data_IF_934886417022
#
_entry.id   IF_934886417022
#
_cell.length_a   1.000
_cell.length_b   1.000
_cell.length_c   1.000
_cell.angle_alpha   90.00
_cell.angle_beta   90.00
_cell.angle_gamma   90.00
#
_symmetry.space_group_name_H-M   'P 1'
#
loop_
_entity.id
_entity.type
_entity.pdbx_description
1 polymer ?
#
# COMPACT_ATOMS: atom_id res chain seq x y z
N UNK A 1 -7.72 21.84 -19.13
CA UNK A 1 -6.70 22.37 -18.00
C UNK A 1 -6.95 23.53 -17.56
N UNK A 2 -7.73 23.77 -16.55
CA UNK A 2 -7.62 25.04 -15.73
C UNK A 2 -6.38 25.30 -14.89
N UNK A 3 -5.60 26.25 -15.40
CA UNK A 3 -4.80 26.80 -14.32
C UNK A 3 -5.23 26.96 -12.95
N UNK A 4 -4.68 26.29 -12.30
CA UNK A 4 -4.75 26.92 -10.76
C UNK A 4 -3.34 27.23 -10.35
N UNK A 5 -3.08 28.47 -10.43
CA UNK A 5 -2.22 29.65 -9.78
C UNK A 5 -2.09 29.43 -8.65
N UNK A 6 -1.95 28.60 -7.89
CA UNK A 6 -1.40 28.51 -6.50
C UNK A 6 -1.14 30.15 -5.90
N UNK A 7 -1.84 30.90 -5.69
CA UNK A 7 -1.60 32.20 -4.57
C UNK A 7 -0.64 32.00 -3.53
N UNK A 8 0.78 32.31 -3.32
CA UNK A 8 1.05 32.20 -1.95
C UNK A 8 0.81 33.29 -1.58
N UNK A 9 -0.02 32.94 -0.16
CA UNK A 9 -0.17 34.01 0.80
C UNK A 9 -1.85 34.30 0.99
N UNK A 10 -2.54 33.35 0.62
CA UNK A 10 -4.13 33.07 1.44
C UNK A 10 -4.05 32.08 2.86
N UNK A 11 -5.23 32.89 3.44
CA UNK A 11 -5.24 32.12 4.52
C UNK A 11 -6.17 30.55 4.33
N UNK A 12 -5.11 29.81 4.89
CA UNK A 12 -5.62 28.18 4.40
C UNK A 12 -6.89 28.01 5.39
N UNK A 13 -7.88 27.81 4.15
CA UNK A 13 -9.58 27.32 5.16
C UNK A 13 -9.37 25.66 5.21
N UNK A 14 -9.88 25.58 6.06
CA UNK A 14 -9.31 23.66 6.29
C UNK A 14 -10.53 23.24 4.95
N UNK A 15 -11.38 23.69 4.23
CA UNK A 15 -12.11 23.21 3.49
C UNK A 15 -10.94 23.07 1.87
N UNK A 16 -9.91 23.68 1.79
CA UNK A 16 -9.08 23.40 0.89
C UNK A 16 -8.25 22.00 1.32
N UNK A 17 -8.11 21.75 2.23
CA UNK A 17 -7.37 20.18 2.72
C UNK A 17 -8.15 19.19 2.38
N UNK A 18 -9.61 19.24 1.25
CA UNK A 18 -10.01 18.13 0.92
C UNK A 18 -11.93 17.98 1.41
N UNK A 19 -11.89 16.35 1.58
CA UNK A 19 -13.55 16.44 2.40
C UNK A 19 -12.96 16.35 4.37
N UNK A 20 -14.37 17.60 4.68
CA UNK A 20 -13.92 17.66 6.17
C UNK A 20 -13.82 16.22 7.22
N UNK A 21 -14.82 15.57 6.70
CA UNK A 21 -15.43 14.49 7.11
C UNK A 21 -14.73 13.35 7.35
N UNK A 22 -13.83 13.47 6.28
CA UNK A 22 -12.35 12.32 5.72
C UNK A 22 -11.44 12.59 6.78
N UNK A 23 -10.85 14.29 6.95
CA UNK A 23 -9.98 14.57 7.78
C UNK A 23 -10.30 14.21 9.13
N UNK A 24 -11.14 14.85 9.77
CA UNK A 24 -11.71 14.75 10.61
C UNK A 24 -11.71 12.99 11.18
N UNK A 25 -12.45 12.59 10.88
CA UNK A 25 -12.39 10.56 10.80
C UNK A 25 -10.85 10.35 10.64
N UNK A 26 -9.60 10.58 10.01
CA UNK A 26 -8.32 10.39 9.94
C UNK A 26 -7.72 11.17 10.71
N UNK A 27 -7.91 12.13 11.09
CA UNK A 27 -6.76 12.66 12.41
C UNK A 27 -7.45 12.08 13.50
N UNK A 28 -8.20 11.86 13.92
CA UNK A 28 -8.91 12.06 14.85
C UNK A 28 -8.77 10.13 15.18
N UNK A 29 -8.67 9.45 14.42
CA UNK A 29 -8.25 7.96 14.55
C UNK A 29 -6.95 8.14 14.55
N UNK A 30 -5.59 8.61 14.14
CA UNK A 30 -4.28 9.09 14.50
C UNK A 30 -4.36 8.87 16.07
N UNK A 31 -4.86 10.74 16.25
CA UNK A 31 -4.80 11.23 17.46
C UNK A 31 -5.16 10.09 18.51
N UNK A 32 -6.40 9.55 18.71
CA UNK A 32 -6.49 8.24 19.33
C UNK A 32 -5.66 7.20 19.61
N UNK A 33 -5.40 6.48 18.24
CA UNK A 33 -4.56 5.35 18.60
C UNK A 33 -3.01 5.38 18.89
N UNK A 34 -2.35 6.68 18.73
CA UNK A 34 -1.33 7.65 18.99
C UNK A 34 -1.58 7.64 20.70
N UNK A 35 -2.27 8.25 20.99
CA UNK A 35 -2.75 8.40 22.52
C UNK A 35 -2.86 6.86 23.23
N UNK A 36 -3.37 6.06 22.55
CA UNK A 36 -3.57 5.15 23.44
C UNK A 36 -2.33 4.09 23.31
N UNK A 37 -1.79 4.44 22.20
CA UNK A 37 -0.03 3.65 22.20
C UNK A 37 0.87 4.35 23.05
N UNK A 38 0.77 5.20 23.42
CA UNK A 38 1.38 6.25 24.51
C UNK A 38 1.27 5.54 25.63
N UNK A 39 -0.24 5.52 26.18
CA UNK A 39 -0.90 5.00 27.51
C UNK A 39 -0.47 3.45 27.23
N UNK A 40 -0.53 2.62 26.64
CA UNK A 40 -0.49 1.25 27.13
C UNK A 40 0.25 0.81 25.42
N UNK A 41 1.17 0.51 25.08
CA UNK A 41 1.11 -0.08 23.69
C UNK A 41 1.53 -1.82 23.61
N UNK A 42 0.83 -1.85 25.06
CA UNK A 42 1.22 -3.97 24.90
C UNK A 42 0.07 -4.05 24.17
N UNK A 43 -1.30 -3.66 25.39
CA UNK A 43 -2.57 -3.96 25.02
C UNK A 43 -2.91 -3.58 23.37
N UNK A 44 -2.27 -2.08 22.84
CA UNK A 44 -2.98 -2.12 21.41
C UNK A 44 -2.42 -3.10 20.68
N UNK A 45 -0.57 -3.72 21.08
CA UNK A 45 0.07 -4.45 20.22
C UNK A 45 -0.90 -5.74 20.50
N UNK A 46 -1.07 -6.42 21.36
CA UNK A 46 -2.20 -7.49 21.72
C UNK A 46 -3.60 -7.78 20.79
N UNK A 47 -4.28 -6.48 21.21
CA UNK A 47 -5.76 -6.58 20.13
C UNK A 47 -5.27 -6.34 18.54
N UNK A 48 -4.46 -5.54 17.99
CA UNK A 48 -3.70 -6.06 16.96
C UNK A 48 -3.51 -6.88 16.34
N UNK A 49 -2.60 -7.88 16.87
CA UNK A 49 -2.39 -9.17 17.23
C UNK A 49 -3.74 -10.47 17.08
N UNK A 50 -4.29 -10.08 17.50
CA UNK A 50 -5.50 -11.02 18.12
C UNK A 50 -6.48 -10.53 17.01
N UNK A 51 -6.58 -9.25 16.40
CA UNK A 51 -7.50 -8.94 15.47
C UNK A 51 -7.29 -9.35 14.28
N UNK A 52 -5.81 -9.22 14.13
CA UNK A 52 -5.10 -10.00 12.78
C UNK A 52 -5.24 -11.58 12.26
N UNK A 53 -5.13 -12.08 13.62
CA UNK A 53 -5.18 -13.82 14.22
C UNK A 53 -6.11 -14.11 13.53
N UNK A 54 -7.12 -13.17 14.01
CA UNK A 54 -8.53 -13.67 14.17
C UNK A 54 -9.50 -13.51 12.35
N UNK A 55 -9.02 -12.13 11.93
CA UNK A 55 -8.87 -12.04 10.09
C UNK A 55 -8.38 -13.40 9.95
N UNK A 56 -7.14 -13.54 10.01
CA UNK A 56 -6.23 -14.43 9.00
C UNK A 56 -7.23 -15.98 9.26
N UNK A 57 -7.90 -16.65 10.35
CA UNK A 57 -8.55 -17.60 10.81
C UNK A 57 -9.85 -17.58 9.99
N UNK A 58 -10.60 -16.87 10.16
CA UNK A 58 -11.80 -16.63 9.30
C UNK A 58 -11.70 -16.12 7.49
N UNK A 59 -11.43 -15.67 7.51
CA UNK A 59 -11.12 -14.89 6.08
C UNK A 59 -9.79 -15.43 5.29
N UNK A 60 -9.02 -16.05 5.84
CA UNK A 60 -7.72 -16.31 5.22
C UNK A 60 -8.14 -17.44 3.83
N UNK A 61 -8.72 -18.37 3.60
CA UNK A 61 -9.61 -19.03 2.64
C UNK A 61 -9.79 -18.18 1.51
N UNK A 62 -10.82 -17.17 1.85
CA UNK A 62 -11.31 -16.17 0.85
C UNK A 62 -10.19 -15.37 0.27
N UNK A 63 -9.36 -14.88 0.94
CA UNK A 63 -8.82 -14.25 0.64
C UNK A 63 -7.29 -14.53 0.23
N UNK A 64 -7.31 -15.82 -0.37
CA UNK A 64 -6.48 -16.93 -0.96
C UNK A 64 -7.34 -17.28 -1.88
N UNK A 65 -8.20 -17.52 -2.26
CA UNK A 65 -9.16 -17.88 -3.10
C UNK A 65 -9.18 -16.78 -4.30
N UNK A 66 -9.98 -15.50 -3.47
CA UNK A 66 -9.55 -14.30 -3.95
C UNK A 66 -8.44 -13.73 -4.83
N UNK A 67 -7.43 -13.24 -4.29
CA UNK A 67 -6.18 -13.25 -4.88
C UNK A 67 -5.99 -14.70 -6.08
N UNK A 68 -5.84 -15.43 -6.44
CA UNK A 68 -5.60 -16.71 -7.33
C UNK A 68 -6.91 -16.22 -8.48
N UNK A 69 -8.14 -15.64 -8.20
CA UNK A 69 -9.33 -15.14 -8.68
C UNK A 69 -8.38 -14.41 -9.58
N UNK A 70 -8.04 -13.19 -8.66
CA UNK A 70 -8.01 -12.37 -9.15
C UNK A 70 -7.08 -12.06 -10.61
N UNK A 71 -6.17 -12.99 -9.84
CA UNK A 71 -4.71 -13.58 -11.31
C UNK A 71 -4.99 -14.03 -12.39
N UNK A 72 -6.26 -15.30 -12.25
CA UNK A 72 -6.65 -15.60 -13.70
C UNK A 72 -7.37 -14.33 -14.30
N UNK A 73 -7.91 -13.42 -13.72
CA UNK A 73 -8.78 -12.65 -14.29
C UNK A 73 -7.67 -11.89 -14.91
N UNK A 74 -6.60 -11.25 -14.15
CA UNK A 74 -6.03 -10.17 -14.58
C UNK A 74 -5.51 -10.67 -16.52
N UNK A 75 -4.93 -11.98 -16.23
CA UNK A 75 -4.31 -12.82 -17.06
C UNK A 75 -5.42 -13.13 -18.50
N UNK A 76 -6.69 -13.32 -17.99
CA UNK A 76 -7.92 -13.41 -18.84
C UNK A 76 -8.08 -12.23 -19.73
N UNK A 77 -7.76 -10.74 -18.90
CA UNK A 77 -8.24 -9.49 -19.89
C UNK A 77 -7.06 -9.36 -20.41
N UNK A 78 -5.45 -9.16 -20.19
CA UNK A 78 -4.40 -9.56 -20.77
C UNK A 78 -4.69 -9.83 -21.98
N UNK A 79 -5.21 -11.32 -22.07
CA UNK A 79 -5.31 -12.49 -23.40
C UNK A 79 -6.11 -12.04 -24.14
N UNK A 80 -7.10 -11.49 -23.34
CA UNK A 80 -8.09 -11.43 -24.70
C UNK A 80 -8.90 -9.87 -25.53
N UNK A 81 -9.13 -9.52 -26.09
CA UNK A 81 -9.36 -8.07 -26.78
C UNK A 81 -9.91 -6.84 -26.12
N UNK A 82 -9.94 -6.97 -24.88
CA UNK A 82 -10.18 -6.18 -23.74
C UNK A 82 -8.83 -5.91 -23.78
N UNK A 83 -7.54 -6.39 -23.66
CA UNK A 83 -6.39 -5.99 -23.23
C UNK A 83 -5.61 -4.96 -24.47
N UNK A 84 -6.54 -4.56 -25.48
CA UNK A 84 -5.99 -4.11 -26.43
C UNK A 84 -6.95 -2.30 -26.13
N UNK A 85 -7.47 -2.45 -25.61
CA UNK A 85 -8.34 -1.13 -25.26
C UNK A 85 -7.71 -0.04 -24.70
N UNK A 86 -7.66 1.10 -25.20
CA UNK A 86 -7.00 2.36 -25.16
C UNK A 86 -7.94 2.65 -23.63
N UNK A 87 -7.80 3.26 -22.28
CA UNK A 87 -8.12 3.66 -21.80
C UNK A 87 -7.66 5.11 -21.77
N UNK A 88 -8.94 5.99 -22.16
CA UNK A 88 -8.62 7.28 -22.02
C UNK A 88 -8.37 7.84 -23.64
N UNK A 89 -8.23 9.55 -23.96
CA UNK A 89 -8.62 9.50 -25.28
C UNK A 89 -7.41 10.36 -25.82
N UNK A 90 -6.48 9.84 -25.28
CA UNK A 90 -4.95 9.98 -25.81
C UNK A 90 -4.55 9.25 -27.51
N UNK A 91 -3.90 9.67 -28.45
CA UNK A 91 -3.93 9.29 -29.68
C UNK A 91 -2.31 8.17 -29.23
N UNK A 92 -1.58 8.78 -28.71
CA UNK A 92 -0.16 8.27 -28.27
C UNK A 92 0.37 8.35 -27.08
N UNK A 93 1.00 7.36 -26.31
CA UNK A 93 1.25 7.44 -24.87
C UNK A 93 2.17 8.51 -24.81
N UNK A 94 2.11 9.79 -23.25
CA UNK A 94 2.24 10.77 -22.93
C UNK A 94 3.93 10.22 -23.00
N UNK A 95 4.35 9.77 -22.63
CA UNK A 95 5.83 9.24 -21.89
C UNK A 95 6.15 8.21 -22.96
N UNK A 96 8.02 7.73 -22.62
CA UNK A 96 8.12 6.78 -23.33
C UNK A 96 7.97 5.49 -22.53
N UNK A 97 8.58 4.17 -22.79
CA UNK A 97 8.43 2.79 -22.12
C UNK A 97 9.11 2.90 -21.29
N UNK A 98 10.44 3.62 -21.38
CA UNK A 98 11.27 3.22 -20.13
C UNK A 98 11.39 4.26 -19.16
N UNK A 99 10.71 5.53 -19.49
CA UNK A 99 10.06 6.60 -18.75
C UNK A 99 8.70 6.09 -17.37
N UNK A 100 7.97 5.44 -17.71
CA UNK A 100 6.98 4.63 -17.62
C UNK A 100 7.17 3.74 -17.13
N UNK A 101 8.16 2.34 -17.38
CA UNK A 101 8.85 1.45 -16.05
C UNK A 101 9.89 2.12 -15.59
N UNK A 102 10.59 3.10 -15.25
CA UNK A 102 11.32 3.54 -14.54
C UNK A 102 10.34 4.08 -13.27
N UNK A 103 9.47 4.63 -13.59
CA UNK A 103 8.50 4.86 -12.85
C UNK A 103 7.94 3.84 -11.84
N UNK A 104 7.21 2.92 -12.35
CA UNK A 104 7.02 1.29 -12.21
C UNK A 104 7.90 1.09 -11.01
N UNK A 105 9.15 0.93 -11.35
CA UNK A 105 9.94 0.18 -11.07
C UNK A 105 10.15 1.05 -9.59
N UNK A 106 10.61 2.45 -9.17
CA UNK A 106 10.57 3.00 -8.69
C UNK A 106 9.84 3.19 -7.41
N UNK A 107 8.63 2.93 -7.91
CA UNK A 107 7.17 3.73 -7.41
C UNK A 107 7.35 2.11 -5.92
N UNK A 108 7.19 1.25 -7.13
CA UNK A 108 7.27 -0.73 -6.40
C UNK A 108 8.33 -1.12 -5.97
N UNK A 109 9.47 -0.73 -5.78
CA UNK A 109 10.50 -1.24 -4.93
C UNK A 109 11.44 -0.57 -4.37
N UNK A 110 11.49 0.75 -4.54
CA UNK A 110 12.22 1.76 -3.38
C UNK A 110 11.94 1.60 -1.72
N UNK A 111 10.68 1.51 -1.42
CA UNK A 111 10.41 1.23 -0.04
C UNK A 111 10.47 -0.39 0.40
N UNK A 112 9.98 -1.14 -0.32
CA UNK A 112 9.47 -2.56 -0.03
C UNK A 112 10.65 -3.73 -0.32
N UNK A 113 10.33 -3.42 -1.54
CA UNK A 113 10.97 -4.53 -2.43
C UNK A 113 12.33 -4.67 -2.37
N UNK A 114 13.33 -3.41 -2.14
CA UNK A 114 14.96 -3.64 -2.11
C UNK A 114 15.04 -4.22 -0.36
N UNK A 115 14.82 -3.57 0.62
CA UNK A 115 14.99 -3.93 1.93
C UNK A 115 14.38 -5.56 1.74
N UNK A 116 12.75 -5.98 1.69
CA UNK A 116 13.35 -7.24 1.26
C UNK A 116 13.46 -8.57 1.01
N UNK A 117 14.01 -7.89 -0.47
CA UNK A 117 14.61 -8.95 -1.32
C UNK A 117 15.95 -9.64 -0.49
N UNK A 118 16.84 -8.94 0.50
CA UNK A 118 17.49 -9.20 1.31
C UNK A 118 17.18 -10.21 2.66
N UNK A 119 16.22 -8.85 3.38
CA UNK A 119 15.64 -9.21 4.69
C UNK A 119 14.62 -10.49 4.84
N UNK A 120 14.34 -10.63 3.81
CA UNK A 120 12.65 -11.54 3.48
C UNK A 120 13.63 -13.46 3.57
N UNK A 121 14.53 -13.39 2.56
CA UNK A 121 15.44 -14.92 2.44
C UNK A 121 15.87 -15.33 3.67
N UNK A 122 16.41 -14.21 4.44
CA UNK A 122 17.55 -14.27 5.93
C UNK A 122 16.01 -14.81 6.76
N UNK A 123 14.82 -14.10 6.88
CA UNK A 123 14.09 -14.32 8.20
C UNK A 123 13.86 -16.00 8.02
N UNK A 124 13.42 -16.19 6.51
CA UNK A 124 12.87 -17.48 6.17
C UNK A 124 14.18 -18.61 6.06
N UNK A 125 15.35 -18.21 6.26
CA UNK A 125 15.99 -19.36 6.65
C UNK A 125 16.03 -19.62 7.85
N UNK A 126 16.14 -18.44 8.96
CA UNK A 126 16.28 -18.57 10.52
C UNK A 126 14.66 -18.65 10.80
N UNK A 127 14.13 -18.65 10.20
CA UNK A 127 12.22 -19.43 10.89
C UNK A 127 11.65 -19.58 9.72
N UNK A 128 11.58 -20.87 9.58
CA UNK A 128 10.97 -22.04 8.64
C UNK A 128 9.10 -21.85 8.24
N UNK A 129 9.57 -21.20 7.36
CA UNK A 129 7.82 -21.23 6.61
C UNK A 129 6.78 -22.64 7.16
N UNK A 130 5.71 -22.22 7.61
CA UNK A 130 4.68 -23.26 8.21
C UNK A 130 4.53 -24.21 6.68
N UNK A 131 5.12 -23.92 5.44
CA UNK A 131 4.84 -24.70 4.29
C UNK A 131 5.85 -25.98 3.69
N UNK A 132 7.19 -25.71 4.73
CA UNK A 132 8.09 -26.49 4.38
C UNK A 132 8.30 -26.97 6.11
N UNK A 133 9.39 -27.91 6.03
CA UNK A 133 9.65 -29.05 7.10
C UNK A 133 10.77 -29.16 7.65
N UNK A 134 11.69 -28.36 6.62
CA UNK A 134 13.29 -28.04 7.23
C UNK A 134 13.94 -27.66 8.39
N UNK A 135 14.77 -28.19 8.98
CA UNK A 135 15.05 -27.46 9.73
C UNK A 135 15.81 -26.00 9.76
N UNK A 136 15.73 -25.22 10.62
CA UNK A 136 15.84 -23.51 10.28
C UNK A 136 17.14 -23.32 10.39
N UNK A 137 18.16 -22.79 9.80
CA UNK A 137 19.59 -22.92 9.67
C UNK A 137 20.70 -23.69 9.08
N UNK A 138 19.86 -24.60 8.23
CA UNK A 138 20.24 -25.90 7.64
C UNK A 138 20.73 -25.25 6.03
N UNK A 139 21.31 -25.86 5.21
CA UNK A 139 21.17 -26.69 3.55
C UNK A 139 19.96 -26.72 3.01
N UNK A 140 18.98 -27.19 3.74
CA UNK A 140 17.93 -27.42 3.04
C UNK A 140 16.72 -26.54 3.17
N UNK A 141 17.20 -25.53 4.58
CA UNK A 141 16.46 -24.35 4.46
C UNK A 141 16.57 -23.37 3.65
N UNK A 142 17.39 -23.29 2.73
CA UNK A 142 18.03 -22.05 2.24
C UNK A 142 17.00 -22.28 0.87
N UNK A 143 17.16 -23.45 -0.10
CA UNK A 143 16.09 -23.43 -1.09
C UNK A 143 14.83 -23.16 -0.24
N UNK A 144 14.24 -23.27 1.05
CA UNK A 144 12.78 -23.27 1.40
C UNK A 144 12.55 -21.77 0.93
N UNK A 145 13.85 -21.21 2.04
CA UNK A 145 13.76 -19.82 1.97
C UNK A 145 13.30 -18.76 0.77
N UNK A 146 14.14 -18.74 0.01
CA UNK A 146 13.81 -18.63 -1.68
C UNK A 146 12.75 -18.93 -1.71
N UNK A 147 12.41 -20.32 -2.17
CA UNK A 147 11.24 -20.53 -2.08
C UNK A 147 9.94 -19.37 -1.89
N UNK A 148 9.74 -19.49 -0.41
CA UNK A 148 8.95 -18.52 -0.09
C UNK A 148 9.00 -17.01 -0.26
N UNK A 149 10.48 -16.49 -0.75
CA UNK A 149 10.42 -15.66 -0.64
C UNK A 149 9.48 -15.12 -2.40
N UNK A 150 10.33 -15.70 -3.03
CA UNK A 150 9.56 -15.89 -4.47
C UNK A 150 8.18 -16.14 -4.45
N UNK A 151 7.87 -16.62 -3.74
CA UNK A 151 6.08 -16.79 -3.67
C UNK A 151 5.75 -15.39 -3.30
N UNK A 152 6.29 -14.73 -2.42
CA UNK A 152 5.96 -13.35 -1.82
C UNK A 152 6.11 -12.08 -2.62
N UNK A 153 7.30 -12.15 -3.45
CA UNK A 153 7.61 -11.05 -4.32
C UNK A 153 7.90 -11.40 -5.85
N UNK A 154 7.63 -12.65 -5.67
CA UNK A 154 7.24 -13.06 -7.65
C UNK A 154 6.16 -12.63 -8.52
N UNK A 155 6.19 -13.22 -9.54
CA UNK A 155 5.10 -12.72 -10.73
C UNK A 155 3.96 -13.04 -9.98
N UNK A 156 3.40 -14.30 -9.40
CA UNK A 156 2.64 -14.13 -8.83
C UNK A 156 1.43 -12.85 -8.28
N UNK A 157 2.52 -12.60 -7.12
CA UNK A 157 2.05 -11.19 -6.18
C UNK A 157 1.83 -10.12 -6.92
N UNK A 158 2.60 -9.70 -8.03
CA UNK A 158 2.57 -8.31 -8.61
C UNK A 158 1.80 -8.40 -9.87
N UNK A 159 1.30 -9.44 -10.27
CA UNK A 159 0.44 -9.45 -11.02
C UNK A 159 -1.15 -9.76 -10.65
N UNK A 160 -1.04 -9.59 -9.31
CA UNK A 160 -2.41 -9.64 -7.71
C UNK A 160 -2.02 -8.04 -7.82
N UNK A 161 -1.50 -7.82 -7.53
CA UNK A 161 -1.48 -6.64 -6.45
C UNK A 161 -1.48 -5.10 -7.15
N UNK A 162 -2.34 -4.75 -7.59
CA UNK A 162 -2.67 -3.45 -8.18
C UNK A 162 -3.58 -3.28 -9.30
N UNK A 163 -3.61 -4.88 -10.12
CA UNK A 163 -3.50 -4.97 -11.71
C UNK A 163 -4.95 -4.30 -12.10
N UNK A 164 -5.56 -4.85 -11.72
CA UNK A 164 -7.17 -4.55 -11.47
C UNK A 164 -7.49 -3.40 -11.21
N UNK A 165 -6.70 -3.12 -9.87
CA UNK A 165 -7.23 -2.08 -9.41
C UNK A 165 -7.02 -0.81 -9.81
N UNK A 166 -5.73 -1.05 -10.77
CA UNK A 166 -5.61 0.08 -11.87
C UNK A 166 -5.58 0.35 -13.03
N UNK A 167 -6.33 -0.62 -13.39
CA UNK A 167 -7.31 -0.83 -14.51
C UNK A 167 -8.40 0.04 -14.24
N UNK A 168 -9.24 -1.07 -13.43
CA UNK A 168 -10.69 -0.17 -12.06
C UNK A 168 -10.63 1.44 -12.35
N UNK A 169 -9.56 1.84 -11.22
CA UNK A 169 -9.39 3.41 -11.75
C UNK A 169 -8.92 4.15 -12.72
N UNK A 170 -8.24 3.33 -13.35
CA UNK A 170 -8.08 4.19 -14.79
C UNK A 170 -9.11 4.38 -15.66
N UNK A 171 -9.94 3.60 -15.50
CA UNK A 171 -10.94 3.53 -16.37
C UNK A 171 -12.54 4.38 -15.86
N UNK A 172 -12.31 4.22 -14.44
CA UNK A 172 -13.37 5.31 -14.01
C UNK A 172 -12.99 6.31 -14.25
N UNK A 173 -11.09 6.99 -13.88
CA UNK A 173 -11.20 8.40 -14.29
C UNK A 173 -11.14 8.78 -15.34
N UNK A 174 -11.02 7.76 -16.26
CA UNK A 174 -10.67 8.33 -17.88
C UNK A 174 -11.84 8.71 -18.80
N UNK A 175 -13.27 7.80 -17.96
CA UNK A 175 -14.25 7.57 -19.10
C UNK A 175 -15.76 7.71 -18.11
N UNK A 176 -15.39 7.57 -16.80
CA UNK A 176 -16.83 8.29 -15.93
C UNK A 176 -16.56 9.50 -15.25
N UNK A 177 -14.89 10.64 -15.89
CA UNK A 177 -14.32 11.96 -14.97
C UNK A 177 -14.64 12.04 -13.61
N UNK A 178 -14.23 10.44 -12.77
CA UNK A 178 -13.96 10.77 -11.67
C UNK A 178 -12.67 10.57 -10.94
N UNK A 179 -12.82 11.35 -9.78
CA UNK A 179 -11.28 11.82 -9.27
C UNK A 179 -9.96 10.49 -8.91
N UNK A 180 -8.85 10.70 -9.34
CA UNK A 180 -8.21 9.22 -8.61
C UNK A 180 -7.96 8.90 -7.04
N UNK A 181 -9.05 8.59 -6.44
CA UNK A 181 -8.93 8.39 -5.01
C UNK A 181 -9.77 7.02 -4.79
N UNK A 182 -8.66 6.64 -3.63
CA UNK A 182 -9.21 5.00 -3.03
C UNK A 182 -10.63 4.67 -3.45
N UNK A 183 -11.18 5.27 -2.58
CA UNK A 183 -13.14 5.39 -3.01
C UNK A 183 -13.23 5.45 -4.35
N UNK A 184 -12.69 5.54 -5.48
CA UNK A 184 -13.23 5.52 -6.63
C UNK A 184 -13.21 4.29 -7.11
N UNK A 185 -12.41 3.37 -6.43
CA UNK A 185 -12.09 1.96 -6.91
C UNK A 185 -13.65 1.20 -6.70
N UNK A 186 -14.10 1.53 -5.90
CA UNK A 186 -15.80 1.39 -5.56
C UNK A 186 -17.05 1.51 -6.41
N UNK A 187 -16.70 2.77 -7.29
CA UNK A 187 -17.69 3.50 -8.00
C UNK A 187 -18.39 2.66 -8.96
N UNK A 188 -17.92 1.26 -9.50
CA UNK A 188 -18.64 0.77 -10.43
C UNK A 188 -19.75 0.11 -9.72
N UNK A 189 -20.02 -0.23 -8.65
CA UNK A 189 -20.38 -1.21 -8.21
C UNK A 189 -21.53 0.16 -7.26
N UNK A 190 -21.35 1.11 -6.18
CA UNK A 190 -21.86 1.95 -5.84
C UNK A 190 -22.02 3.03 -6.55
N UNK A 191 -21.57 3.66 -7.66
CA UNK A 191 -22.13 4.87 -8.30
C UNK A 191 -21.68 6.25 -7.43
N UNK A 192 -22.83 6.94 -7.66
CA UNK A 192 -22.21 8.13 -6.95
C UNK A 192 -22.33 8.26 -5.22
N UNK A 193 -22.65 7.05 -4.74
CA UNK A 193 -23.07 7.06 -3.33
C UNK A 193 -21.58 6.92 -2.82
N UNK A 194 -20.50 6.45 -3.58
CA UNK A 194 -19.32 5.92 -2.83
C UNK A 194 -18.62 7.59 -3.08
N UNK A 195 -19.05 8.32 -3.67
CA UNK A 195 -17.87 9.84 -3.78
C UNK A 195 -18.68 11.01 -2.96
N UNK A 196 -19.45 10.72 -2.42
CA UNK A 196 -20.10 12.06 -1.78
C UNK A 196 -20.71 10.91 -0.28
N UNK A 197 -20.81 9.98 0.00
CA UNK A 197 -21.43 9.35 0.94
C UNK A 197 -20.54 9.15 1.95
N UNK A 198 -20.77 8.96 3.52
CA UNK A 198 -20.27 8.09 4.25
C UNK A 198 -19.48 7.34 4.01
N UNK A 199 -19.90 6.32 3.12
CA UNK A 199 -19.11 4.49 2.96
C UNK A 199 -17.67 5.65 2.07
N UNK A 200 -17.91 5.88 1.52
CA UNK A 200 -16.84 6.55 0.37
C UNK A 200 -15.65 7.35 1.75
N UNK A 201 -16.17 8.16 2.45
CA UNK A 201 -15.17 8.84 3.83
C UNK A 201 -14.60 7.76 4.37
N UNK A 202 -15.32 6.44 4.72
CA UNK A 202 -14.75 5.26 5.44
C UNK A 202 -13.68 4.65 5.21
N UNK A 203 -14.04 4.59 3.65
CA UNK A 203 -13.03 3.75 2.74
C UNK A 203 -11.81 4.95 2.61
N UNK A 204 -11.56 6.22 2.20
CA UNK A 204 -10.82 7.12 2.17
C UNK A 204 -9.79 7.25 3.49
N UNK A 205 -10.64 6.96 4.52
CA UNK A 205 -10.31 6.70 5.82
C UNK A 205 -9.57 5.42 5.74
N UNK A 206 -9.59 4.61 5.86
CA UNK A 206 -8.86 2.95 5.98
C UNK A 206 -8.04 3.48 5.28
N UNK A 207 -8.09 3.93 3.69
CA UNK A 207 -6.93 3.38 2.75
C UNK A 207 -5.63 4.67 2.67
N UNK A 208 -6.01 5.47 3.74
CA UNK A 208 -5.06 6.62 3.92
C UNK A 208 -4.57 6.41 5.42
N UNK A 209 -5.36 6.18 6.12
CA UNK A 209 -4.99 5.65 7.61
C UNK A 209 -3.67 4.71 7.91
N UNK A 210 -4.00 3.65 6.77
CA UNK A 210 -3.39 2.48 7.34
C UNK A 210 -2.12 2.22 6.32
N UNK A 211 -1.54 3.33 5.92
CA UNK A 211 -0.65 3.79 4.75
C UNK A 211 0.82 3.46 6.14
N UNK A 212 1.57 2.95 4.67
CA UNK A 212 3.13 2.59 5.01
C UNK A 212 3.90 3.68 5.61
N UNK A 213 3.50 4.93 5.75
CA UNK A 213 4.70 6.06 6.13
C UNK A 213 5.20 5.37 7.99
N UNK A 214 4.81 4.89 8.62
CA UNK A 214 4.97 4.44 10.11
C UNK A 214 5.98 3.30 9.64
N UNK A 215 5.41 2.53 8.69
CA UNK A 215 6.58 1.23 8.32
C UNK A 215 8.31 2.14 7.71
N UNK A 216 7.41 2.78 6.88
CA UNK A 216 9.07 3.64 6.37
C UNK A 216 9.65 4.26 7.21
N UNK A 217 8.94 4.69 7.93
CA UNK A 217 10.19 5.39 9.24
C UNK A 217 10.98 4.32 10.06
N UNK A 218 9.93 4.05 10.13
CA UNK A 218 10.90 2.62 11.18
C UNK A 218 12.09 2.13 10.14
N UNK A 219 11.95 1.62 9.11
CA UNK A 219 12.74 1.04 8.25
C UNK A 219 14.01 2.19 7.87
N UNK A 220 13.64 3.39 7.54
CA UNK A 220 15.03 4.15 7.49
C UNK A 220 15.38 4.76 8.63
N UNK A 221 15.05 4.57 9.84
CA UNK A 221 15.93 4.48 11.17
C UNK A 221 16.45 3.56 11.14
N UNK A 222 16.51 2.07 11.36
CA UNK A 222 16.98 0.99 11.44
C UNK A 222 18.53 1.00 10.03
N UNK A 223 17.88 1.58 9.22
CA UNK A 223 19.31 2.02 8.07
C UNK A 223 19.81 2.75 8.39
N UNK A 224 19.49 3.72 8.97
CA UNK A 224 20.44 5.19 9.32
C UNK A 224 21.17 4.69 10.69
N UNK A 225 20.43 3.74 11.84
CA UNK A 225 21.50 3.10 12.68
C UNK A 225 22.29 2.37 12.34
N UNK A 226 22.25 1.27 11.62
CA UNK A 226 23.41 0.67 10.62
C UNK A 226 24.49 1.39 10.10
N UNK A 227 24.02 2.02 9.70
CA UNK A 227 25.29 3.06 8.46
C UNK A 227 25.88 4.32 9.01
N UNK A 228 25.21 4.91 9.96
CA UNK A 228 25.80 6.64 10.30
C UNK A 228 26.11 6.12 12.24
N UNK A 229 25.35 5.40 13.27
CA UNK A 229 25.61 4.92 14.64
C UNK A 229 24.52 5.74 15.16
N UNK A 230 23.39 6.22 14.63
CA UNK A 230 22.54 6.70 14.93
C UNK A 230 21.65 6.07 16.04
N UNK A 231 20.60 6.34 17.24
CA UNK A 231 20.31 5.60 17.94
C UNK A 231 19.06 5.44 17.04
N UNK A 232 19.02 4.17 17.16
CA UNK A 232 17.26 3.72 16.52
C UNK A 232 16.36 3.61 17.81
N UNK A 233 15.29 4.22 17.49
CA UNK A 233 14.19 4.42 18.60
C UNK A 233 13.03 5.97 18.29
N UNK A 234 12.54 6.16 18.90
CA UNK A 234 11.16 7.01 18.67
C UNK A 234 11.27 8.09 18.76
N UNK A 235 12.71 8.33 18.80
CA UNK A 235 13.47 10.04 18.96
C UNK A 235 13.75 10.15 16.84
N UNK A 236 14.35 9.66 16.22
CA UNK A 236 15.14 8.78 15.05
C UNK A 236 13.61 8.91 14.44
N UNK A 237 12.82 8.02 14.35
CA UNK A 237 11.67 7.58 13.50
C UNK A 237 11.12 8.90 13.71
N UNK A 238 10.66 10.00 14.59
CA UNK A 238 9.80 11.23 14.78
C UNK A 238 10.26 12.11 13.93
N UNK A 239 11.96 12.65 13.96
CA UNK A 239 12.43 12.63 13.13
C UNK A 239 12.61 12.91 12.00
N UNK A 240 12.54 11.70 11.48
CA UNK A 240 12.79 11.33 9.82
C UNK A 240 10.70 11.37 9.59
N UNK A 241 9.83 11.47 10.13
CA UNK A 241 8.69 11.75 9.95
C UNK A 241 8.74 13.80 9.65
N UNK A 242 8.95 14.22 10.77
CA UNK A 242 9.12 15.45 10.26
C UNK A 242 9.44 15.70 8.90
N UNK A 243 10.93 15.30 8.48
CA UNK A 243 11.97 15.58 7.33
C UNK A 243 10.89 15.21 6.33
N UNK A 244 10.13 14.30 6.41
CA UNK A 244 8.90 14.07 5.38
C UNK A 244 7.53 14.89 5.34
N UNK A 245 7.52 15.24 5.74
CA UNK A 245 6.01 16.09 6.10
C UNK A 245 6.51 17.54 6.42
N UNK A 246 7.70 18.19 6.11
CA UNK A 246 8.12 19.35 5.87
C UNK A 246 8.18 19.94 4.59
N UNK A 247 7.76 19.14 3.60
CA UNK A 247 7.93 19.61 1.98
C UNK A 247 6.87 20.37 1.37
#
# INVERSE_FOLDING_TARGET
MKNNKIKAGGDYSLAQLGDPVVLALSVGFIVLFVGFSLFDLKTVADLIGTGFAWTAKVFGTYFQMLLLATFFIAIGVACSPAGRAKIGNLDRPEMSTFRWLSIIMCTLLAGGGVFFAAGEPIYHFVVTPPAFTSEPGTAAAVSNAMAQSFMHWGFLAWAVLGTLAAIVLAHTHYVNDKPLQPRTLLYPVFGERVMSGWLGSVVAVVAGTVGPIGFLATQMSFGLSELFGLADGLGTQMAILVVLFVK
#
